data_IF_311094350590
#
_entry.id   IF_311094350590
#
_cell.length_a   1.000
_cell.length_b   1.000
_cell.length_c   1.000
_cell.angle_alpha   90.00
_cell.angle_beta   90.00
_cell.angle_gamma   90.00
#
_symmetry.space_group_name_H-M   'P 1'
#
loop_
_entity.id
_entity.type
_entity.pdbx_description
1 polymer ?
#
# COMPACT_ATOMS: atom_id res chain seq x y z
N UNK A 1 -10.36 3.36 27.85
CA UNK A 1 -9.41 4.54 27.23
C UNK A 1 -9.06 4.04 26.01
N UNK A 2 -9.41 4.67 24.77
CA UNK A 2 -8.38 4.36 23.47
C UNK A 2 -6.99 4.48 23.22
N UNK A 3 -6.09 3.81 23.29
CA UNK A 3 -4.80 4.19 23.16
C UNK A 3 -4.99 4.33 21.15
N UNK A 4 -4.04 5.52 21.00
CA UNK A 4 -3.85 5.80 19.73
C UNK A 4 -3.15 5.02 19.19
N UNK A 5 -3.17 4.47 17.78
CA UNK A 5 -2.28 3.91 17.09
C UNK A 5 -1.31 4.96 16.37
N UNK A 6 0.07 4.32 16.63
CA UNK A 6 1.23 5.36 16.24
C UNK A 6 1.76 4.63 15.04
N UNK A 7 1.34 4.57 14.08
CA UNK A 7 2.24 4.89 12.77
C UNK A 7 3.77 5.59 12.59
N UNK A 8 4.25 5.23 13.07
CA UNK A 8 6.01 5.93 12.38
C UNK A 8 6.44 5.73 11.12
N UNK A 9 5.80 6.57 10.57
CA UNK A 9 6.66 7.00 8.82
C UNK A 9 8.14 8.05 9.19
N UNK A 10 9.19 6.95 8.99
CA UNK A 10 10.07 7.49 8.74
C UNK A 10 10.59 7.90 7.59
N UNK A 11 10.39 9.04 6.66
CA UNK A 11 10.92 9.32 5.07
C UNK A 11 12.12 9.57 5.22
N UNK A 12 13.02 8.93 4.65
CA UNK A 12 14.23 9.28 4.63
C UNK A 12 14.91 10.20 3.08
N UNK A 13 14.72 11.48 3.83
CA UNK A 13 15.37 12.59 2.75
C UNK A 13 16.62 12.41 2.70
N UNK A 14 17.04 12.08 1.67
CA UNK A 14 18.38 11.92 1.09
C UNK A 14 18.52 13.25 0.40
N UNK A 15 19.08 14.36 0.81
CA UNK A 15 19.22 15.49 0.05
C UNK A 15 20.78 15.76 0.50
N UNK A 16 22.28 15.79 -0.41
CA UNK A 16 23.49 16.09 -0.13
C UNK A 16 22.96 17.19 -0.82
N UNK A 17 23.42 18.63 -0.46
CA UNK A 17 23.97 19.07 -0.48
C UNK A 17 24.78 20.74 0.43
N UNK A 18 26.08 20.88 0.13
CA UNK A 18 27.13 21.67 1.11
C UNK A 18 26.86 23.00 0.89
N UNK A 19 26.72 23.79 1.81
CA UNK A 19 27.08 25.10 2.29
C UNK A 19 27.21 25.34 3.61
N UNK A 20 27.68 25.86 3.91
CA UNK A 20 28.90 26.42 5.41
C UNK A 20 28.06 27.85 6.15
N UNK A 21 27.83 27.42 7.42
CA UNK A 21 27.14 28.86 8.31
C UNK A 21 26.55 29.34 9.15
N UNK A 22 26.44 29.10 9.86
CA UNK A 22 25.64 29.55 11.63
C UNK A 22 25.19 28.49 12.67
N UNK A 23 25.83 27.93 13.27
CA UNK A 23 25.61 27.06 14.77
C UNK A 23 24.01 27.87 14.77
N UNK A 24 23.04 27.27 14.62
CA UNK A 24 22.17 27.59 15.71
C UNK A 24 21.89 26.31 16.43
N UNK A 25 21.98 26.39 17.51
CA UNK A 25 21.27 25.14 18.83
C UNK A 25 20.17 24.33 17.92
N UNK A 26 20.46 23.04 17.26
CA UNK A 26 19.07 22.53 17.24
C UNK A 26 18.51 21.91 18.51
N UNK A 27 17.47 22.64 18.99
CA UNK A 27 16.68 21.88 19.97
C UNK A 27 16.01 20.50 19.69
N UNK A 28 16.15 19.40 20.11
CA UNK A 28 15.97 18.00 19.74
C UNK A 28 14.60 18.65 19.98
N UNK A 29 13.72 18.03 18.71
CA UNK A 29 12.53 17.62 18.22
C UNK A 29 12.05 16.73 18.88
N UNK A 30 11.63 16.69 20.05
CA UNK A 30 10.83 15.38 20.50
C UNK A 30 9.96 14.87 19.65
N UNK A 31 10.22 13.53 19.30
CA UNK A 31 9.36 13.15 18.19
C UNK A 31 8.19 12.98 19.17
N UNK A 32 7.06 13.54 18.19
CA UNK A 32 5.80 13.66 18.54
C UNK A 32 4.85 12.43 17.80
N UNK A 33 4.49 11.52 18.78
CA UNK A 33 3.83 10.49 17.90
C UNK A 33 2.80 11.18 16.98
N UNK A 34 2.75 11.18 15.50
CA UNK A 34 1.99 12.29 14.84
C UNK A 34 0.64 11.08 14.93
N UNK A 35 -0.19 11.12 15.56
CA UNK A 35 -1.33 9.91 15.26
C UNK A 35 -2.28 10.58 14.02
N UNK A 36 -2.17 9.84 12.97
CA UNK A 36 -2.52 9.89 11.13
C UNK A 36 -4.26 9.52 11.88
N UNK A 37 -4.74 10.98 11.01
CA UNK A 37 -5.80 10.98 11.18
C UNK A 37 -6.80 10.23 10.06
N UNK A 38 -7.90 9.57 10.08
CA UNK A 38 -8.74 8.76 8.63
C UNK A 38 -8.57 10.46 7.41
N UNK A 39 -8.62 11.41 7.25
CA UNK A 39 -8.43 12.12 6.60
C UNK A 39 -6.85 12.37 6.09
N UNK A 40 -5.89 12.11 7.07
CA UNK A 40 -4.57 11.82 6.60
C UNK A 40 -3.93 10.73 5.81
N UNK A 41 -4.58 9.50 5.93
CA UNK A 41 -4.80 8.22 6.07
C UNK A 41 -5.39 8.18 4.02
N UNK A 42 -6.24 8.75 4.07
CA UNK A 42 -6.94 8.82 3.19
C UNK A 42 -6.41 9.50 1.72
N UNK A 43 -5.41 10.81 2.23
CA UNK A 43 -5.01 11.96 1.08
C UNK A 43 -3.54 10.44 1.29
N UNK A 44 -3.12 10.12 1.82
CA UNK A 44 -1.73 9.07 1.63
C UNK A 44 -2.24 8.36 1.14
N UNK A 45 -3.04 7.90 0.80
CA UNK A 45 -3.36 6.71 -0.30
C UNK A 45 -4.02 6.73 -1.00
N UNK A 46 -4.34 7.87 -1.64
CA UNK A 46 -4.94 8.65 -2.61
C UNK A 46 -3.35 9.03 -3.34
N UNK A 47 -2.27 9.59 -2.66
CA UNK A 47 -1.25 9.92 -2.93
C UNK A 47 -0.25 8.57 -4.09
N UNK A 48 -0.26 7.34 -2.77
CA UNK A 48 -0.11 6.39 -3.55
C UNK A 48 -0.14 5.80 -4.68
N UNK A 49 -1.99 5.73 -4.70
CA UNK A 49 -2.36 5.46 -6.05
C UNK A 49 -2.03 5.99 -7.63
N UNK A 50 -1.72 7.77 -6.63
CA UNK A 50 -1.26 8.21 -8.20
C UNK A 50 -0.25 8.25 -8.44
N UNK A 51 1.17 7.88 -7.81
CA UNK A 51 2.31 7.34 -7.79
C UNK A 51 2.10 6.30 -8.52
N UNK A 52 1.39 5.08 -8.10
CA UNK A 52 1.53 3.47 -8.85
C UNK A 52 0.69 4.05 -10.40
N UNK A 53 0.27 4.74 -10.38
CA UNK A 53 -0.34 5.11 -12.28
C UNK A 53 0.31 5.71 -12.89
N UNK A 54 1.52 6.70 -12.53
CA UNK A 54 2.78 7.28 -12.67
C UNK A 54 3.89 6.30 -13.21
N UNK A 55 3.85 5.52 -12.29
CA UNK A 55 5.49 4.00 -12.29
C UNK A 55 4.67 3.31 -13.45
N UNK A 56 3.76 2.76 -13.90
CA UNK A 56 2.81 2.37 -14.86
C UNK A 56 3.24 3.00 -15.88
N UNK A 57 2.19 4.15 -16.02
CA UNK A 57 2.66 4.87 -17.35
C UNK A 57 4.00 4.69 -17.38
N UNK A 58 4.81 5.28 -16.94
CA UNK A 58 6.31 5.38 -17.27
C UNK A 58 6.96 4.20 -17.71
N UNK A 59 6.84 3.07 -17.14
CA UNK A 59 7.70 1.49 -17.49
C UNK A 59 6.53 1.00 -18.65
N UNK A 60 5.44 1.31 -19.32
CA UNK A 60 4.80 0.16 -20.24
C UNK A 60 4.80 0.29 -21.65
N UNK A 61 5.03 2.19 -21.66
CA UNK A 61 5.59 2.77 -23.14
C UNK A 61 4.55 2.19 -23.95
N UNK A 62 3.08 2.57 -23.74
CA UNK A 62 2.30 2.54 -25.01
C UNK A 62 2.17 3.42 -25.76
N UNK A 63 1.24 3.06 -26.74
CA UNK A 63 1.14 4.24 -27.78
C UNK A 63 -0.51 4.73 -27.36
N UNK A 64 -0.61 5.98 -28.74
CA UNK A 64 -1.72 6.79 -28.07
C UNK A 64 -3.00 5.99 -28.26
N UNK A 65 -2.87 5.13 -28.90
CA UNK A 65 -4.00 4.05 -29.13
C UNK A 65 -4.39 2.64 -28.09
N UNK A 66 -3.07 2.55 -27.94
CA UNK A 66 -3.50 1.04 -26.37
C UNK A 66 -3.43 2.12 -25.18
N UNK A 67 -2.68 3.12 -24.67
CA UNK A 67 -3.41 4.38 -23.59
C UNK A 67 -4.89 4.44 -23.78
N UNK A 68 -5.47 4.95 -24.96
CA UNK A 68 -7.28 5.32 -25.05
C UNK A 68 -7.67 3.88 -24.19
N UNK A 69 -7.26 2.71 -24.99
CA UNK A 69 -8.18 1.25 -24.42
C UNK A 69 -7.55 1.07 -23.07
N UNK A 70 -5.93 1.10 -22.66
CA UNK A 70 -5.60 0.62 -21.63
C UNK A 70 -6.40 1.45 -20.39
N UNK A 71 -6.27 2.71 -20.41
CA UNK A 71 -6.47 3.10 -18.73
C UNK A 71 -7.86 3.33 -18.32
N UNK A 72 -8.66 2.87 -19.31
CA UNK A 72 -10.33 2.92 -18.95
C UNK A 72 -10.28 1.69 -17.77
N UNK A 73 -9.74 0.41 -18.65
CA UNK A 73 -9.70 -1.04 -18.07
C UNK A 73 -8.87 -0.61 -17.04
N UNK A 74 -7.58 0.16 -16.45
CA UNK A 74 -6.85 0.11 -15.42
C UNK A 74 -7.72 0.80 -14.76
N UNK A 75 -8.51 1.62 -15.13
CA UNK A 75 -9.41 1.92 -13.97
C UNK A 75 -10.47 1.42 -12.95
N UNK A 76 -11.05 0.71 -14.25
CA UNK A 76 -12.05 -0.27 -13.64
C UNK A 76 -11.35 -1.24 -12.73
N UNK A 77 -10.34 -2.00 -12.69
CA UNK A 77 -9.47 -2.78 -11.86
C UNK A 77 -8.70 -2.39 -10.95
N UNK A 78 -8.41 -0.71 -11.12
CA UNK A 78 -8.18 -0.09 -9.60
C UNK A 78 -9.73 -0.14 -8.76
N UNK A 79 -10.30 0.39 -9.20
CA UNK A 79 -11.44 0.71 -8.37
C UNK A 79 -11.92 -0.45 -7.58
N UNK A 80 -11.45 -2.16 -8.09
CA UNK A 80 -12.30 -3.16 -7.88
C UNK A 80 -11.19 -3.20 -6.71
N UNK A 81 -9.86 -3.31 -7.40
CA UNK A 81 -8.73 -3.15 -6.27
C UNK A 81 -8.87 -2.03 -4.88
N UNK A 82 -9.30 -1.31 -5.04
CA UNK A 82 -9.29 -0.39 -3.77
C UNK A 82 -10.25 -1.24 -2.78
N UNK A 83 -11.26 -1.44 -3.38
CA UNK A 83 -12.51 -2.14 -2.29
C UNK A 83 -11.70 -3.49 -1.84
N UNK A 84 -10.87 -4.19 -2.26
CA UNK A 84 -10.28 -5.21 -1.05
C UNK A 84 -9.03 -4.60 -0.08
N UNK A 85 -8.38 -3.42 -0.63
CA UNK A 85 -7.23 -2.77 -0.16
C UNK A 85 -8.20 -1.97 1.30
N UNK A 86 -9.39 -1.63 0.94
CA UNK A 86 -10.35 -1.06 2.41
C UNK A 86 -10.15 -2.40 3.38
N UNK A 87 -10.54 -3.31 3.16
CA UNK A 87 -10.88 -4.39 4.11
C UNK A 87 -9.22 -5.02 4.50
N UNK A 88 -8.54 -5.06 3.69
CA UNK A 88 -7.04 -4.80 4.16
C UNK A 88 -6.60 -3.82 5.07
N UNK A 89 -7.17 -2.29 5.13
CA UNK A 89 -7.03 -1.49 5.79
C UNK A 89 -7.48 -1.75 7.26
N UNK A 90 -8.83 -2.25 7.30
CA UNK A 90 -10.17 -2.27 8.14
C UNK A 90 -9.50 -3.16 8.96
N UNK A 91 -8.55 -4.65 8.62
CA UNK A 91 -7.96 -5.67 9.39
C UNK A 91 -7.05 -4.87 9.95
N UNK A 92 -5.73 -3.99 9.52
CA UNK A 92 -4.90 -3.72 9.83
C UNK A 92 -5.09 -2.58 11.08
N UNK A 93 -6.23 -1.88 10.94
CA UNK A 93 -6.63 -0.92 11.71
C UNK A 93 -6.91 -1.81 13.42
N UNK A 94 -7.64 -2.92 13.48
CA UNK A 94 -8.25 -3.95 14.30
C UNK A 94 -7.48 -4.65 14.90
N UNK A 95 -6.71 -5.14 14.19
CA UNK A 95 -5.20 -6.01 14.39
C UNK A 95 -4.43 -5.03 15.33
N UNK A 96 -4.14 -3.91 14.55
CA UNK A 96 -3.21 -2.60 15.62
C UNK A 96 -3.98 -2.30 17.09
N UNK A 97 -4.84 -2.06 17.20
CA UNK A 97 -5.88 -1.70 18.53
C UNK A 97 -6.27 -3.00 18.94
N UNK A 98 -6.21 -4.43 19.04
CA UNK A 98 -5.61 -5.29 19.68
C UNK A 98 -4.29 -6.38 20.00
N UNK A 99 -3.27 -6.45 19.01
CA UNK A 99 -2.63 -6.92 18.88
C UNK A 99 -1.79 -7.17 19.99
N UNK A 100 -1.67 -6.84 20.99
CA UNK A 100 -1.55 -7.45 22.51
C UNK A 100 -2.55 -7.86 23.40
N UNK A 101 -3.49 -8.13 22.94
CA UNK A 101 -4.39 -8.98 23.34
C UNK A 101 -5.61 -9.75 23.12
N UNK A 102 -5.08 -10.23 22.38
CA UNK A 102 -5.77 -10.93 21.03
C UNK A 102 -5.85 -12.51 21.46
N UNK A 103 -7.10 -13.20 21.70
CA UNK A 103 -7.30 -14.35 22.30
C UNK A 103 -6.66 -15.48 20.83
N UNK A 104 -6.28 -16.32 21.08
CA UNK A 104 -6.06 -17.44 19.65
C UNK A 104 -7.54 -17.57 19.07
N UNK A 105 -8.45 -17.40 19.60
CA UNK A 105 -9.59 -17.45 18.07
C UNK A 105 -9.58 -16.18 17.65
N UNK A 106 -9.50 -15.04 18.10
CA UNK A 106 -8.98 -14.20 17.38
C UNK A 106 -7.85 -13.87 16.45
N UNK A 107 -6.68 -14.37 17.04
CA UNK A 107 -5.30 -14.24 16.07
C UNK A 107 -5.60 -15.24 14.98
N UNK A 108 -6.83 -16.34 15.15
CA UNK A 108 -7.06 -17.61 14.22
C UNK A 108 -7.69 -16.78 12.94
N UNK A 109 -8.83 -16.11 13.38
CA UNK A 109 -9.74 -15.40 12.76
C UNK A 109 -8.93 -14.41 11.27
N UNK A 110 -8.14 -13.49 12.36
CA UNK A 110 -7.20 -12.29 11.91
C UNK A 110 -6.57 -12.83 10.60
N UNK A 111 -5.90 -14.09 11.37
CA UNK A 111 -5.11 -14.84 9.52
C UNK A 111 -5.89 -15.40 8.74
N UNK A 112 -7.17 -15.95 9.08
CA UNK A 112 -7.66 -16.06 7.76
C UNK A 112 -8.13 -15.20 7.26
N UNK A 113 -8.75 -14.22 7.71
CA UNK A 113 -9.12 -12.76 7.10
C UNK A 113 -8.20 -11.92 6.12
N UNK A 114 -7.27 -12.52 6.70
CA UNK A 114 -5.88 -12.15 6.16
C UNK A 114 -5.23 -12.00 4.91
N UNK A 115 -5.68 -13.75 4.64
CA UNK A 115 -5.24 -14.69 3.55
C UNK A 115 -6.13 -14.80 2.44
N UNK A 116 -7.85 -14.40 2.82
CA UNK A 116 -8.94 -14.45 1.92
C UNK A 116 -8.55 -12.82 1.20
N UNK A 117 -8.17 -11.91 2.21
CA UNK A 117 -7.65 -10.37 1.17
C UNK A 117 -6.40 -10.79 0.34
N UNK A 118 -5.59 -11.78 0.50
CA UNK A 118 -4.52 -12.03 -0.38
C UNK A 118 -4.92 -13.02 -1.46
N UNK A 119 -5.99 -13.72 -0.98
CA UNK A 119 -6.63 -14.48 -2.57
C UNK A 119 -7.65 -13.45 -3.21
N UNK A 120 -8.36 -12.46 -2.56
CA UNK A 120 -8.81 -12.10 -3.64
C UNK A 120 -8.40 -11.15 -4.68
N UNK A 121 -7.09 -10.20 -3.84
CA UNK A 121 -6.02 -9.61 -5.07
C UNK A 121 -5.84 -10.41 -6.04
N UNK A 122 -5.34 -11.64 -5.99
CA UNK A 122 -4.89 -12.66 -7.04
C UNK A 122 -6.21 -13.06 -7.84
N UNK A 123 -6.84 -13.51 -7.36
CA UNK A 123 -8.36 -13.39 -8.31
C UNK A 123 -8.71 -12.52 -9.23
N UNK A 124 -8.39 -11.39 -8.19
CA UNK A 124 -8.68 -9.79 -8.87
C UNK A 124 -7.77 -9.62 -10.52
N UNK A 125 -6.43 -10.42 -9.67
CA UNK A 125 -5.42 -9.80 -11.09
C UNK A 125 -6.25 -11.08 -12.49
N UNK A 126 -6.21 -12.43 -11.61
CA UNK A 126 -6.76 -13.33 -12.66
C UNK A 126 -7.66 -13.22 -13.48
N UNK A 127 -8.84 -12.54 -13.04
CA UNK A 127 -9.71 -12.14 -13.86
C UNK A 127 -9.94 -10.31 -14.77
N UNK A 128 -8.53 -10.26 -14.60
CA UNK A 128 -8.18 -8.86 -15.45
C UNK A 128 -7.24 -9.08 -16.63
N UNK A 129 -6.95 -10.72 -16.28
CA UNK A 129 -5.63 -10.53 -16.98
C UNK A 129 -6.11 -10.72 -18.67
N UNK A 130 -7.42 -11.60 -19.07
CA UNK A 130 -7.96 -11.81 -20.03
C UNK A 130 -8.27 -10.20 -21.26
N UNK A 131 -8.97 -9.87 -19.98
CA UNK A 131 -9.40 -7.84 -20.22
C UNK A 131 -8.32 -7.40 -20.78
N UNK A 132 -6.97 -7.08 -20.10
CA UNK A 132 -6.00 -6.61 -20.10
C UNK A 132 -5.33 -7.03 -21.54
N UNK A 133 -5.63 -8.32 -21.85
CA UNK A 133 -5.09 -8.86 -23.18
C UNK A 133 -5.59 -8.86 -24.42
N UNK A 134 -6.80 -7.71 -24.42
CA UNK A 134 -7.89 -7.65 -25.28
C UNK A 134 -7.28 -6.52 -25.84
N UNK A 135 -6.78 -5.57 -24.97
CA UNK A 135 -6.61 -4.50 -24.99
C UNK A 135 -5.09 -4.27 -25.14
N UNK A 136 -3.86 -4.99 -24.92
CA UNK A 136 -2.42 -5.01 -24.89
C UNK A 136 -1.95 -6.61 -25.21
N UNK A 137 -0.87 -6.33 -26.18
CA UNK A 137 -0.06 -7.52 -26.62
C UNK A 137 0.57 -8.42 -25.48
N UNK A 138 0.72 -9.92 -25.35
CA UNK A 138 1.12 -10.19 -24.42
C UNK A 138 2.27 -10.03 -23.60
N UNK A 139 3.28 -9.75 -24.27
CA UNK A 139 4.49 -8.48 -23.66
C UNK A 139 4.06 -7.53 -22.36
N UNK A 140 3.03 -6.43 -23.12
CA UNK A 140 3.09 -5.62 -22.38
C UNK A 140 1.50 -6.23 -21.12
N UNK A 141 0.68 -6.71 -21.27
CA UNK A 141 -0.18 -7.33 -20.58
C UNK A 141 1.18 -7.97 -19.31
N UNK A 142 1.81 -9.02 -19.56
CA UNK A 142 2.75 -9.46 -18.73
C UNK A 142 3.12 -8.35 -18.06
N UNK A 143 4.21 -7.48 -18.92
CA UNK A 143 4.78 -6.15 -18.04
C UNK A 143 4.12 -5.47 -16.82
N UNK A 144 2.80 -5.31 -17.32
CA UNK A 144 1.59 -4.44 -16.54
C UNK A 144 1.58 -5.08 -15.11
N UNK A 145 0.81 -6.54 -15.48
CA UNK A 145 0.42 -7.68 -14.04
C UNK A 145 2.15 -7.77 -13.25
N UNK A 146 3.80 -7.32 -13.87
CA UNK A 146 4.49 -7.50 -13.23
C UNK A 146 4.98 -6.76 -12.12
N UNK A 147 4.69 -4.94 -12.66
CA UNK A 147 4.92 -3.84 -12.46
C UNK A 147 3.96 -3.95 -11.20
N UNK A 148 2.30 -4.36 -11.33
CA UNK A 148 1.45 -3.98 -10.46
C UNK A 148 1.81 -4.88 -8.45
N UNK A 149 2.78 -6.05 -9.11
CA UNK A 149 2.57 -7.02 -8.08
C UNK A 149 3.89 -6.53 -7.54
N UNK A 150 4.73 -5.76 -8.17
CA UNK A 150 6.06 -5.62 -7.39
C UNK A 150 6.16 -4.08 -6.67
N UNK A 151 4.92 -2.91 -7.37
CA UNK A 151 4.49 -1.98 -6.49
C UNK A 151 3.68 -2.48 -5.38
N UNK A 152 3.18 -3.59 -5.50
CA UNK A 152 2.10 -3.84 -4.12
C UNK A 152 2.56 -4.06 -3.26
N UNK A 153 4.28 -5.48 -3.20
CA UNK A 153 4.68 -6.07 -2.78
C UNK A 153 5.68 -5.00 -1.78
N UNK A 154 5.99 -3.53 -2.48
CA UNK A 154 6.84 -2.48 -1.96
C UNK A 154 5.91 -2.02 -1.11
N UNK A 155 4.73 -1.83 -0.88
CA UNK A 155 3.88 -1.28 -0.44
C UNK A 155 3.02 -1.55 0.98
N UNK A 156 3.46 -3.53 0.59
CA UNK A 156 3.42 -4.58 1.76
C UNK A 156 4.60 -4.66 2.42
N UNK A 157 5.56 -4.05 2.20
CA UNK A 157 6.62 -4.85 2.93
C UNK A 157 6.67 -3.00 3.99
N UNK A 158 6.39 -2.06 3.24
CA UNK A 158 6.86 -0.79 3.84
C UNK A 158 5.34 -1.02 5.10
N UNK A 159 4.04 -1.61 5.22
CA UNK A 159 3.41 -1.74 5.87
C UNK A 159 3.47 -2.87 7.20
N UNK A 160 3.99 -4.47 6.50
CA UNK A 160 4.67 -5.10 7.27
C UNK A 160 5.23 -4.81 8.45
N UNK A 161 6.38 -3.79 7.95
CA UNK A 161 7.44 -3.40 8.94
C UNK A 161 7.09 -2.38 10.24
N UNK A 162 6.09 -2.37 9.53
CA UNK A 162 5.48 -0.96 10.67
C UNK A 162 4.32 -2.15 11.82
N UNK A 163 4.08 -3.39 10.87
CA UNK A 163 2.91 -3.67 12.38
C UNK A 163 3.93 -4.93 13.28
N UNK A 164 3.56 -4.74 14.71
CA UNK A 164 4.05 -5.66 15.55
C UNK A 164 3.88 -6.68 15.24
N UNK A 165 4.45 -7.82 15.55
CA UNK A 165 4.19 -9.66 15.16
C UNK A 165 2.90 -10.06 16.52
N UNK A 166 1.89 -11.20 15.90
CA UNK A 166 1.48 -11.39 17.24
C UNK A 166 2.39 -12.34 18.61
N UNK A 167 2.45 -11.90 19.80
CA UNK A 167 3.31 -12.35 20.75
C UNK A 167 2.52 -13.91 20.97
N UNK A 168 3.51 -14.79 20.88
CA UNK A 168 2.93 -16.09 21.58
C UNK A 168 2.80 -16.11 23.18
N UNK A 169 1.68 -16.01 23.88
CA UNK A 169 1.87 -16.39 24.99
C UNK A 169 2.17 -17.36 25.68
N UNK A 170 3.08 -17.36 26.86
CA UNK A 170 4.08 -18.41 27.21
C UNK A 170 3.24 -19.02 28.65
#
# INVERSE_FOLDING_TARGET
MKKPLVVVMMVGAWMMCGARGNAQTAQPQEGGTRVISNQDADLLRKDIRSRKKQLIAANLKLTGEEAAKFWPVYDQYTAELIKINDKKFGLIQDYADHWGTMTDEQASLFLRQWLDVDIAVTQLRQKYVPVVSQVLNGRKSATFFQLDRRISMMIDLQLASQLPLVQAQE
#
